data_IF_804584584046
#
_entry.id   IF_804584584046
#
_cell.length_a   1.000
_cell.length_b   1.000
_cell.length_c   1.000
_cell.angle_alpha   90.00
_cell.angle_beta   90.00
_cell.angle_gamma   90.00
#
_symmetry.space_group_name_H-M   'P 1'
#
loop_
_entity.id
_entity.type
_entity.pdbx_description
1 polymer ?
#
# COMPACT_ATOMS: atom_id res chain seq x y z
N UNK A 1 -16.69 27.07 -51.70
CA UNK A 1 -15.77 26.39 -52.10
C UNK A 1 -15.62 25.30 -51.77
N UNK A 2 -16.11 23.34 -52.13
CA UNK A 2 -16.60 22.51 -51.78
C UNK A 2 -15.13 21.77 -51.94
N UNK A 3 -14.71 20.76 -50.89
CA UNK A 3 -13.62 20.19 -51.14
C UNK A 3 -13.69 18.71 -51.38
N UNK A 4 -12.49 18.45 -52.09
CA UNK A 4 -12.43 17.11 -53.07
C UNK A 4 -12.94 16.05 -51.85
N UNK A 5 -13.38 14.62 -53.02
CA UNK A 5 -13.75 13.26 -52.09
C UNK A 5 -12.40 13.16 -51.68
N UNK A 6 -11.37 13.17 -52.36
CA UNK A 6 -9.83 12.76 -52.09
C UNK A 6 -9.58 13.51 -51.16
N UNK A 7 -9.88 14.81 -50.51
CA UNK A 7 -9.64 15.70 -49.22
C UNK A 7 -10.00 15.04 -47.69
N UNK A 8 -11.23 14.28 -47.94
CA UNK A 8 -12.09 13.65 -47.00
C UNK A 8 -11.41 12.40 -46.98
N UNK A 9 -11.03 11.74 -48.03
CA UNK A 9 -10.52 10.30 -47.87
C UNK A 9 -9.48 10.55 -47.05
N UNK A 10 -8.62 11.32 -47.23
CA UNK A 10 -7.18 11.26 -46.68
C UNK A 10 -7.36 11.99 -45.13
N UNK A 11 -7.91 13.04 -45.23
CA UNK A 11 -8.40 13.09 -43.61
C UNK A 11 -8.30 12.34 -42.47
N UNK A 12 -9.86 11.19 -43.15
CA UNK A 12 -10.63 9.52 -42.81
C UNK A 12 -9.25 8.98 -42.38
N UNK A 13 -7.92 8.63 -43.08
CA UNK A 13 -6.71 7.92 -43.11
C UNK A 13 -5.94 8.43 -41.71
N UNK A 14 -5.78 9.81 -41.68
CA UNK A 14 -5.16 10.53 -41.11
C UNK A 14 -5.53 10.33 -39.39
N UNK A 15 -6.75 10.31 -39.45
CA UNK A 15 -7.87 10.25 -37.63
C UNK A 15 -7.55 9.10 -37.62
N UNK A 16 -7.80 8.22 -38.59
CA UNK A 16 -7.36 6.84 -38.28
C UNK A 16 -5.95 6.37 -37.33
N UNK A 17 -5.10 7.03 -38.44
CA UNK A 17 -3.64 6.79 -38.20
C UNK A 17 -3.07 6.95 -36.52
N UNK A 18 -4.31 8.71 -36.21
CA UNK A 18 -4.11 9.13 -34.57
C UNK A 18 -4.62 8.17 -34.13
N UNK A 19 -5.68 7.65 -34.16
CA UNK A 19 -6.38 6.91 -33.36
C UNK A 19 -5.50 5.37 -33.21
N UNK A 20 -5.76 5.12 -33.54
CA UNK A 20 -4.49 3.41 -33.51
C UNK A 20 -3.28 4.26 -32.84
N UNK A 21 -2.51 4.89 -33.06
CA UNK A 21 -1.28 5.61 -32.31
C UNK A 21 -1.81 6.41 -30.60
N UNK A 22 -2.81 6.40 -30.41
CA UNK A 22 -3.31 7.22 -28.99
C UNK A 22 -3.74 5.60 -28.39
N UNK A 23 -4.26 4.77 -29.07
CA UNK A 23 -4.75 3.56 -28.19
C UNK A 23 -3.49 2.80 -27.93
N UNK A 24 -2.44 2.90 -29.02
CA UNK A 24 -1.21 1.76 -28.69
C UNK A 24 -0.60 2.85 -27.27
N UNK A 25 -0.25 3.92 -27.45
CA UNK A 25 0.01 4.43 -26.53
C UNK A 25 -0.67 4.28 -24.98
N UNK A 26 -2.13 4.37 -25.05
CA UNK A 26 -2.70 4.21 -23.82
C UNK A 26 -2.14 2.71 -23.41
N UNK A 27 -2.07 1.57 -24.63
CA UNK A 27 -1.86 0.69 -24.40
C UNK A 27 -0.62 -0.27 -24.04
N UNK A 28 0.25 0.55 -24.50
CA UNK A 28 1.94 0.40 -23.49
C UNK A 28 1.83 0.90 -22.26
N UNK A 29 1.22 1.97 -21.61
CA UNK A 29 0.95 2.62 -20.48
C UNK A 29 0.10 1.46 -19.32
N UNK A 30 -1.11 1.16 -20.06
CA UNK A 30 -2.21 0.27 -18.78
C UNK A 30 -1.30 -1.23 -19.16
N UNK A 31 -0.66 -1.39 -20.35
CA UNK A 31 0.02 -3.22 -19.95
C UNK A 31 1.49 -3.00 -18.82
N UNK A 32 2.52 -1.87 -19.03
CA UNK A 32 3.06 -2.10 -17.70
C UNK A 32 2.49 -2.09 -16.17
N UNK A 33 1.32 -1.54 -15.88
CA UNK A 33 0.56 -1.37 -14.90
C UNK A 33 -0.04 -3.13 -14.39
N UNK A 34 -0.21 -3.68 -15.16
CA UNK A 34 -1.02 -5.28 -15.52
C UNK A 34 0.14 -6.24 -15.65
N UNK A 35 1.20 -6.03 -15.52
CA UNK A 35 1.89 -7.19 -15.90
C UNK A 35 2.62 -7.78 -14.42
N UNK A 36 2.34 -7.26 -13.59
CA UNK A 36 3.15 -7.61 -12.29
C UNK A 36 2.46 -7.96 -11.20
N UNK A 37 0.89 -7.75 -11.57
CA UNK A 37 0.24 -7.92 -9.71
C UNK A 37 -0.51 -9.37 -10.15
N UNK A 38 -0.06 -10.59 -10.13
CA UNK A 38 -0.96 -12.04 -10.23
C UNK A 38 -0.47 -12.55 -9.18
N UNK A 39 -1.42 -12.32 -8.28
CA UNK A 39 -0.89 -12.82 -6.81
C UNK A 39 -1.52 -13.90 -7.13
N UNK A 40 -0.30 -14.93 -7.16
CA UNK A 40 -0.81 -16.07 -6.36
C UNK A 40 -0.62 -16.39 -5.03
N UNK A 41 -1.94 -16.38 -5.07
CA UNK A 41 -2.49 -16.97 -3.78
C UNK A 41 -2.03 -18.52 -3.57
N UNK A 42 -1.04 -18.87 -3.60
CA UNK A 42 -0.60 -20.36 -2.62
C UNK A 42 -1.82 -20.06 -1.43
N UNK A 43 -2.39 -20.97 -1.44
CA UNK A 43 -3.42 -21.24 -0.25
C UNK A 43 -2.63 -21.59 0.96
N UNK A 44 -2.68 -20.85 2.40
CA UNK A 44 -1.54 -21.03 2.55
C UNK A 44 -2.32 -22.30 3.84
N UNK A 45 -2.01 -23.29 4.29
CA UNK A 45 -2.53 -24.65 4.89
C UNK A 45 -3.63 -24.60 5.95
N UNK A 46 -4.57 -24.47 5.71
CA UNK A 46 -5.77 -24.00 6.92
C UNK A 46 -5.62 -25.00 7.33
N UNK A 47 -5.49 -24.59 8.98
CA UNK A 47 -5.54 -25.55 10.07
C UNK A 47 -6.85 -25.82 10.13
N UNK A 48 -7.11 -27.03 10.78
CA UNK A 48 -8.31 -27.98 10.70
C UNK A 48 -9.45 -27.37 11.28
N UNK A 49 -10.26 -26.39 11.10
CA UNK A 49 -10.81 -25.67 11.95
C UNK A 49 -12.50 -27.09 12.43
N UNK A 50 -12.61 -27.81 13.15
CA UNK A 50 -13.43 -28.91 13.81
C UNK A 50 -14.59 -28.39 12.87
N UNK A 51 -15.85 -29.43 12.62
CA UNK A 51 -16.87 -28.99 12.45
C UNK A 51 -18.02 -28.35 13.54
N UNK A 52 -18.33 -27.05 13.56
CA UNK A 52 -19.13 -26.39 15.00
C UNK A 52 -20.45 -25.97 14.01
N UNK A 53 -21.37 -26.82 13.44
CA UNK A 53 -22.57 -26.05 13.27
C UNK A 53 -23.37 -25.18 13.73
N UNK A 54 -23.91 -24.35 14.17
CA UNK A 54 -25.51 -23.76 14.35
C UNK A 54 -25.61 -22.27 13.77
N UNK A 55 -26.77 -21.48 13.51
CA UNK A 55 -26.86 -20.50 12.93
C UNK A 55 -27.57 -19.00 13.38
N UNK A 56 -27.97 -18.67 12.35
CA UNK A 56 -28.32 -17.12 12.44
C UNK A 56 -27.49 -15.63 12.97
N UNK A 57 -26.86 -14.59 12.65
CA UNK A 57 -27.26 -13.71 12.41
C UNK A 57 -28.92 -13.11 12.46
N UNK A 58 -28.52 -11.76 13.23
CA UNK A 58 -28.05 -10.68 12.87
C UNK A 58 -28.22 -9.49 14.41
N UNK A 59 -27.50 -8.22 14.14
CA UNK A 59 -27.56 -7.06 14.53
C UNK A 59 -26.79 -6.44 15.68
N UNK A 60 -25.91 -6.05 15.43
CA UNK A 60 -25.36 -4.38 16.08
C UNK A 60 -25.71 -3.96 17.10
N UNK A 61 -24.27 -2.97 17.23
CA UNK A 61 -24.60 -1.58 18.02
C UNK A 61 -24.06 -1.47 19.17
N UNK A 62 -23.12 -0.40 19.93
CA UNK A 62 -22.88 0.00 21.31
C UNK A 62 -22.04 -0.98 22.02
N UNK A 63 -20.49 -0.61 22.58
CA UNK A 63 -20.23 0.62 23.51
C UNK A 63 -20.63 0.37 24.98
N UNK A 64 -19.37 0.05 25.62
CA UNK A 64 -19.03 -0.11 27.25
C UNK A 64 -18.05 -0.74 27.19
N UNK A 65 -17.11 -0.28 28.01
CA UNK A 65 -16.88 0.24 29.04
C UNK A 65 -16.47 -0.39 30.01
N UNK A 66 -15.40 -0.85 30.26
CA UNK A 66 -14.60 -0.71 31.79
C UNK A 66 -14.64 -2.63 32.64
N UNK A 67 -13.38 -3.29 32.96
CA UNK A 67 -13.01 -3.56 34.07
C UNK A 67 -12.90 -5.14 34.80
N UNK A 68 -12.46 -5.75 35.26
CA UNK A 68 -12.48 -6.37 36.41
C UNK A 68 -13.43 -8.02 36.56
N UNK A 69 -13.23 -8.85 37.31
CA UNK A 69 -12.01 -9.32 37.50
C UNK A 69 -11.85 -11.36 37.82
N UNK A 70 -10.27 -11.58 38.39
CA UNK A 70 -9.99 -12.59 38.57
C UNK A 70 -10.13 -14.15 38.14
N UNK A 71 -9.18 -14.72 37.85
CA UNK A 71 -8.87 -15.83 37.52
C UNK A 71 -7.52 -16.63 36.64
N UNK A 72 -6.45 -16.76 37.49
CA UNK A 72 -5.60 -17.07 37.34
C UNK A 72 -5.59 -18.71 38.10
N UNK A 73 -5.43 -19.55 37.15
CA UNK A 73 -3.93 -20.75 37.05
C UNK A 73 -3.65 -21.61 36.28
N UNK A 74 -2.44 -21.41 36.06
CA UNK A 74 -1.55 -22.86 35.11
C UNK A 74 -1.40 -22.34 34.36
N UNK A 75 -0.19 -22.22 33.87
CA UNK A 75 0.48 -22.24 32.77
C UNK A 75 0.45 -22.80 31.55
N UNK A 76 -0.29 -22.76 30.81
CA UNK A 76 0.53 -23.24 29.03
C UNK A 76 1.60 -22.08 28.36
N UNK A 77 2.53 -22.81 27.78
CA UNK A 77 2.89 -21.43 27.15
C UNK A 77 2.36 -20.53 26.02
N UNK A 78 2.08 -19.56 26.86
CA UNK A 78 0.92 -18.59 25.95
C UNK A 78 1.76 -17.80 24.27
N UNK A 79 1.15 -18.28 23.26
CA UNK A 79 1.21 -17.68 22.40
C UNK A 79 1.21 -16.32 22.30
N UNK A 80 2.25 -15.25 22.41
CA UNK A 80 2.40 -13.89 22.84
C UNK A 80 1.66 -13.31 21.86
N UNK A 81 0.24 -12.48 22.42
CA UNK A 81 0.27 -11.92 21.00
C UNK A 81 0.54 -10.56 20.72
N UNK A 82 0.91 -10.44 19.26
CA UNK A 82 1.74 -9.14 19.07
C UNK A 82 1.84 -8.08 19.08
N UNK A 83 2.54 -7.52 19.89
CA UNK A 83 2.59 -5.90 20.28
C UNK A 83 2.92 -5.21 19.27
N UNK A 84 2.01 -4.09 19.41
CA UNK A 84 2.49 -3.01 18.13
C UNK A 84 3.81 -2.25 18.44
N UNK A 85 4.72 -1.95 18.00
CA UNK A 85 6.11 -1.66 18.18
C UNK A 85 6.08 -0.22 17.60
N UNK A 86 6.65 1.07 18.50
CA UNK A 86 6.46 2.18 17.80
C UNK A 86 7.28 2.60 17.47
N UNK A 87 7.54 2.73 15.95
CA UNK A 87 8.17 2.57 14.98
C UNK A 87 8.88 4.07 14.61
N UNK A 88 9.75 4.52 14.50
CA UNK A 88 10.21 6.04 14.15
C UNK A 88 11.00 6.01 12.96
N UNK A 89 10.08 6.78 12.26
CA UNK A 89 10.37 6.84 10.47
C UNK A 89 11.05 8.55 9.94
N UNK A 90 12.40 8.71 9.86
CA UNK A 90 13.09 9.52 9.29
C UNK A 90 13.37 9.77 7.96
N UNK A 91 13.07 11.07 7.43
CA UNK A 91 13.89 11.14 5.86
C UNK A 91 14.48 12.40 6.45
N UNK A 92 15.68 12.49 5.62
CA UNK A 92 16.77 13.90 5.88
C UNK A 92 16.48 14.93 4.56
N UNK A 93 15.78 15.71 4.42
CA UNK A 93 15.20 16.97 3.40
C UNK A 93 15.15 18.32 4.13
N UNK A 94 15.99 19.28 3.96
CA UNK A 94 15.75 20.53 4.14
C UNK A 94 15.15 21.40 3.32
N UNK A 95 14.91 20.59 2.19
CA UNK A 95 14.22 21.69 1.36
C UNK A 95 13.18 21.49 0.64
N UNK A 96 12.70 20.26 0.98
CA UNK A 96 11.04 19.47 0.63
C UNK A 96 10.21 20.81 0.94
N UNK A 97 9.21 20.75 0.46
CA UNK A 97 7.88 21.56 1.52
C UNK A 97 6.88 21.05 2.20
N UNK A 98 6.93 19.37 1.88
CA UNK A 98 5.99 18.29 2.17
C UNK A 98 6.53 16.78 2.23
N UNK A 99 6.62 15.83 3.06
CA UNK A 99 7.13 14.49 2.76
C UNK A 99 5.82 14.26 3.83
N UNK A 100 5.80 12.58 3.16
CA UNK A 100 4.93 11.37 3.48
C UNK A 100 4.85 10.13 3.23
N UNK A 101 5.02 9.48 4.31
CA UNK A 101 5.51 8.23 4.26
C UNK A 101 4.14 7.17 3.63
N UNK A 102 4.33 5.94 2.95
CA UNK A 102 3.44 5.32 2.71
C UNK A 102 3.81 3.48 2.74
N UNK A 103 3.37 2.65 3.34
CA UNK A 103 3.82 1.12 3.29
C UNK A 103 2.29 0.74 3.42
N UNK A 104 2.58 -1.15 3.15
CA UNK A 104 2.31 -2.03 3.33
C UNK A 104 1.00 -1.80 4.96
N UNK A 105 1.78 -0.99 5.87
CA UNK A 105 1.18 -0.97 7.50
C UNK A 105 -0.06 0.03 7.37
N UNK A 106 0.53 1.17 6.45
CA UNK A 106 -0.31 2.10 6.15
C UNK A 106 -1.96 2.25 5.00
N UNK A 107 -1.68 1.18 4.53
CA UNK A 107 -2.61 0.28 3.38
C UNK A 107 -2.35 1.21 2.45
N UNK A 108 -0.83 1.48 1.97
CA UNK A 108 -0.30 2.60 1.56
C UNK A 108 -0.79 4.15 1.59
N UNK A 109 -1.91 4.03 2.34
CA UNK A 109 -2.19 6.01 2.43
C UNK A 109 -1.15 6.57 2.61
N UNK A 110 -1.13 7.76 2.31
CA UNK A 110 -0.15 8.33 2.77
C UNK A 110 -0.39 9.93 4.13
N UNK A 111 0.64 9.03 4.95
CA UNK A 111 0.75 9.25 6.10
C UNK A 111 2.07 10.98 6.84
N UNK A 112 1.07 11.87 6.53
CA UNK A 112 2.27 13.16 6.58
C UNK A 112 3.22 12.94 7.85
N UNK A 113 4.48 13.54 7.47
CA UNK A 113 5.36 13.44 8.83
C UNK A 113 5.56 15.02 8.98
N UNK A 114 5.98 14.98 10.18
CA UNK A 114 6.46 16.47 10.81
C UNK A 114 8.17 16.99 10.97
N UNK A 115 8.41 18.35 10.19
CA UNK A 115 9.60 18.34 9.89
C UNK A 115 10.15 19.11 11.25
N UNK A 116 11.04 18.54 11.46
CA UNK A 116 12.24 19.04 12.80
C UNK A 116 13.69 19.52 12.84
N UNK A 117 14.21 20.66 12.80
CA UNK A 117 15.26 20.80 12.31
C UNK A 117 16.42 20.16 10.89
N UNK A 118 15.38 20.28 9.84
CA UNK A 118 15.24 20.04 8.33
C UNK A 118 15.52 18.36 8.42
N UNK A 119 15.02 17.43 9.27
CA UNK A 119 14.56 15.84 9.17
C UNK A 119 12.84 15.42 9.71
N UNK A 120 12.24 15.11 8.76
CA UNK A 120 11.10 15.02 8.56
C UNK A 120 10.88 13.47 9.10
N UNK A 121 9.96 13.09 10.77
CA UNK A 121 9.52 12.03 11.21
C UNK A 121 8.12 12.24 11.55
N UNK A 122 7.79 10.60 11.10
CA UNK A 122 6.60 10.00 11.46
C UNK A 122 6.48 9.23 12.53
N UNK A 123 5.93 8.89 13.65
CA UNK A 123 5.80 7.71 14.62
C UNK A 123 4.90 7.08 14.55
N UNK A 124 4.97 5.76 14.21
CA UNK A 124 3.67 4.78 14.08
C UNK A 124 4.14 3.25 14.24
N UNK A 125 3.29 2.99 15.16
CA UNK A 125 2.86 1.65 15.78
C UNK A 125 2.72 0.39 14.68
N UNK A 126 3.57 -0.23 14.53
CA UNK A 126 3.88 -1.22 13.42
C UNK A 126 3.94 -2.52 14.31
N UNK A 127 3.33 -3.88 14.18
CA UNK A 127 3.82 -5.12 14.80
C UNK A 127 5.26 -5.18 14.34
N UNK A 128 5.80 -6.85 14.89
CA UNK A 128 7.12 -7.22 14.30
C UNK A 128 6.75 -7.82 12.81
N UNK A 129 7.96 -7.86 12.18
CA UNK A 129 7.43 -8.42 11.18
C UNK A 129 8.72 -7.15 9.60
N UNK A 130 8.65 -7.67 8.89
CA UNK A 130 9.48 -6.67 7.38
C UNK A 130 8.66 -6.01 6.32
N UNK A 131 8.67 -5.14 6.62
CA UNK A 131 7.42 -4.61 5.68
C UNK A 131 8.20 -3.68 4.30
N UNK A 132 7.61 -3.39 2.97
CA UNK A 132 7.88 -2.80 1.79
C UNK A 132 7.16 -1.08 2.27
N UNK A 133 7.87 -0.39 1.95
CA UNK A 133 7.16 1.07 2.30
C UNK A 133 8.27 2.40 1.42
N UNK A 134 7.71 3.34 0.86
CA UNK A 134 8.53 4.64 0.28
C UNK A 134 8.56 6.19 1.49
N UNK A 135 8.93 7.24 1.14
CA UNK A 135 8.46 8.16 1.07
C UNK A 135 7.89 9.20 -0.34
N UNK A 136 7.18 9.57 -0.12
CA UNK A 136 6.09 10.91 -0.91
C UNK A 136 6.97 12.67 -0.67
N UNK A 137 7.54 12.99 -1.40
CA UNK A 137 7.83 14.04 -0.99
C UNK A 137 7.73 14.84 -2.37
N UNK A 138 7.50 15.94 -1.71
CA UNK A 138 6.57 17.00 -2.67
C UNK A 138 6.11 16.53 -3.85
N UNK A 139 5.06 15.43 -3.57
CA UNK A 139 4.22 14.74 -4.71
C UNK A 139 5.21 13.60 -5.33
N UNK A 140 6.75 13.53 -5.11
CA UNK A 140 7.14 12.69 -5.98
C UNK A 140 7.79 11.38 -5.17
N UNK A 141 7.48 9.81 -5.43
CA UNK A 141 7.80 8.83 -5.18
C UNK A 141 9.15 8.71 -4.38
N UNK A 142 10.17 8.62 -3.19
CA UNK A 142 11.29 8.23 -3.22
C UNK A 142 12.04 7.48 -2.13
N UNK A 143 12.92 6.94 -2.25
CA UNK A 143 13.14 5.37 -1.45
C UNK A 143 14.08 6.03 -0.31
N UNK A 144 13.66 5.11 0.64
CA UNK A 144 14.63 5.75 2.17
C UNK A 144 15.98 5.55 1.94
N UNK A 145 16.92 6.51 1.72
CA UNK A 145 18.95 6.17 1.76
C UNK A 145 19.38 4.68 2.76
N UNK A 146 19.87 3.99 2.20
CA UNK A 146 20.46 3.52 2.73
C UNK A 146 19.62 2.19 3.74
N UNK A 147 18.75 1.43 2.66
CA UNK A 147 17.66 0.81 2.91
C UNK A 147 17.86 0.00 2.46
N UNK A 148 17.24 -1.55 2.56
CA UNK A 148 17.42 -2.73 1.30
C UNK A 148 15.91 -2.41 0.56
N UNK A 149 16.07 -2.95 -0.55
CA UNK A 149 15.02 -2.80 -1.74
C UNK A 149 14.10 -4.47 -1.31
N UNK A 150 12.57 -4.14 -1.72
CA UNK A 150 11.95 -5.47 -2.15
C UNK A 150 12.15 -5.54 -3.67
N UNK A 151 11.51 -7.00 -3.99
CA UNK A 151 11.40 -6.84 -5.18
C UNK A 151 10.47 -6.15 -5.84
N UNK A 152 9.64 -5.62 -5.47
CA UNK A 152 8.69 -4.36 -6.10
C UNK A 152 9.99 -3.11 -6.15
N UNK A 153 10.80 -2.73 -5.70
CA UNK A 153 11.41 -1.63 -5.83
C UNK A 153 11.11 -0.43 -4.47
N UNK A 154 10.63 -1.04 -3.47
CA UNK A 154 10.25 -0.11 -2.72
C UNK A 154 11.26 -0.40 -1.64
N UNK A 155 11.37 0.23 -0.59
CA UNK A 155 12.12 0.17 0.62
C UNK A 155 11.86 -1.10 1.82
N UNK A 156 12.76 -1.58 1.84
CA UNK A 156 12.47 -2.40 3.07
C UNK A 156 12.41 -1.73 4.78
N UNK A 157 11.54 -1.86 5.87
CA UNK A 157 12.03 -1.86 7.15
C UNK A 157 11.51 -3.14 7.63
N UNK A 158 12.47 -3.18 8.54
CA UNK A 158 12.38 -4.38 9.64
C UNK A 158 12.45 -4.60 11.04
N UNK A 159 11.52 -5.05 11.45
CA UNK A 159 10.53 -4.73 12.98
C UNK A 159 10.54 -5.32 13.76
N UNK A 160 11.58 -5.85 15.04
CA UNK A 160 11.79 -6.64 15.76
C UNK A 160 11.86 -6.26 17.27
#
# INVERSE_FOLDING_TARGET
MTKSKTFWAAAAVVCLAVMSYAGYAIYERVSLHFSGDTIEVHPVPLPVAQEDEEETTPAAKEETAAVEKAGDPAQTPAAEKPHAIKTLFEYKDAKAKSVSIAGSFTSWKNVKMAKKNGVWKAEIYILPGTYPYHFTVDGNKRLAPGKPKAPTGDSLVDVN
#
